data_IF_697283190392
#
_entry.id   IF_697283190392
#
_cell.length_a   1.000
_cell.length_b   1.000
_cell.length_c   1.000
_cell.angle_alpha   90.00
_cell.angle_beta   90.00
_cell.angle_gamma   90.00
#
_symmetry.space_group_name_H-M   'P 1'
#
loop_
_entity.id
_entity.type
_entity.pdbx_description
1 polymer ?
#
# COMPACT_ATOMS: atom_id res chain seq x y z
N UNK A 1 4.83 8.09 -8.93
CA UNK A 1 6.09 8.84 -8.27
C UNK A 1 6.58 8.53 -6.86
N UNK A 2 5.97 9.26 -6.14
CA UNK A 2 5.98 9.51 -4.49
C UNK A 2 6.14 8.14 -4.01
N UNK A 3 5.03 7.67 -3.95
CA UNK A 3 4.55 6.73 -3.26
C UNK A 3 5.64 5.24 -3.69
N UNK A 4 6.43 5.02 -4.37
CA UNK A 4 7.49 3.99 -4.99
C UNK A 4 8.31 4.45 -3.73
N UNK A 5 8.81 5.67 -4.24
CA UNK A 5 10.04 5.72 -3.48
C UNK A 5 10.18 5.94 -1.64
N UNK A 6 8.70 6.11 -1.29
CA UNK A 6 8.46 5.24 -0.05
C UNK A 6 8.68 4.15 0.20
N UNK A 7 8.16 3.43 -0.82
CA UNK A 7 8.29 2.19 -0.45
C UNK A 7 9.37 1.33 -0.79
N UNK A 8 10.40 1.92 -1.28
CA UNK A 8 12.18 1.48 -1.41
C UNK A 8 12.74 2.42 -0.42
N UNK A 9 12.12 3.05 0.35
CA UNK A 9 12.90 3.05 1.96
C UNK A 9 12.02 2.01 2.44
N UNK A 10 10.73 1.89 2.46
CA UNK A 10 10.20 0.55 3.27
C UNK A 10 10.96 -1.04 3.17
N UNK A 11 11.51 -0.83 2.50
CA UNK A 11 11.96 -2.01 2.08
C UNK A 11 13.52 -1.63 2.90
N UNK A 12 14.37 -0.73 2.95
CA UNK A 12 14.96 -0.74 3.78
C UNK A 12 14.80 -0.52 5.14
N UNK A 13 13.74 -0.22 5.58
CA UNK A 13 13.42 -0.44 7.03
C UNK A 13 13.25 -1.37 7.47
N UNK A 14 12.74 -2.54 6.64
CA UNK A 14 12.30 -3.73 6.93
C UNK A 14 13.53 -4.93 6.95
N UNK A 15 14.73 -4.38 6.50
CA UNK A 15 16.23 -4.85 6.35
C UNK A 15 16.67 -4.51 7.62
N UNK A 16 16.34 -3.56 8.25
CA UNK A 16 17.10 -2.80 10.09
C UNK A 16 16.47 -3.86 10.40
N UNK A 17 14.80 -4.00 10.58
CA UNK A 17 13.95 -4.89 11.49
C UNK A 17 14.80 -6.05 11.54
N UNK A 18 14.73 -7.01 10.09
CA UNK A 18 15.04 -8.30 10.25
C UNK A 18 16.70 -8.35 10.97
N UNK A 19 17.92 -7.62 10.73
CA UNK A 19 19.14 -6.97 11.49
C UNK A 19 19.05 -7.00 12.81
N UNK A 20 17.84 -6.68 13.23
CA UNK A 20 17.45 -6.34 14.80
C UNK A 20 17.04 -7.92 15.07
N UNK A 21 16.70 -8.57 14.55
CA UNK A 21 16.48 -10.06 14.88
C UNK A 21 17.12 -11.17 14.84
N UNK A 22 18.08 -10.30 14.34
CA UNK A 22 19.53 -11.73 13.66
C UNK A 22 19.34 -12.24 12.65
N UNK A 23 18.03 -12.15 11.89
CA UNK A 23 17.75 -12.75 10.61
C UNK A 23 18.30 -12.32 9.53
N UNK A 24 18.44 -12.75 8.22
CA UNK A 24 18.88 -12.36 6.93
C UNK A 24 17.17 -12.15 6.17
N UNK A 25 17.42 -10.94 5.72
CA UNK A 25 15.76 -10.36 5.08
C UNK A 25 15.57 -12.00 3.79
N UNK A 26 14.64 -12.10 3.61
CA UNK A 26 14.47 -12.92 2.39
C UNK A 26 13.01 -12.57 1.82
N UNK A 27 13.06 -11.97 0.63
CA UNK A 27 11.88 -12.41 0.13
C UNK A 27 11.16 -14.05 -0.35
N UNK A 28 9.93 -13.16 -0.43
CA UNK A 28 8.68 -14.59 -0.48
C UNK A 28 7.48 -14.07 -1.26
N UNK A 29 7.32 -14.64 -2.50
CA UNK A 29 6.02 -14.67 -2.82
C UNK A 29 4.64 -14.60 -2.10
N UNK A 30 3.81 -13.14 -2.54
CA UNK A 30 2.78 -12.75 -1.70
C UNK A 30 1.67 -13.38 -2.21
N UNK A 31 1.05 -14.09 -2.43
CA UNK A 31 -0.41 -14.80 -3.12
C UNK A 31 -1.31 -13.48 -3.34
N UNK A 32 -1.39 -12.68 -1.97
CA UNK A 32 -2.52 -11.91 -1.76
C UNK A 32 -2.20 -10.48 -2.30
N UNK A 33 -0.90 -9.87 -2.73
CA UNK A 33 -0.51 -9.02 -3.09
C UNK A 33 -0.45 -8.93 -4.54
N UNK A 34 0.11 -10.09 -5.02
CA UNK A 34 0.17 -10.74 -6.42
C UNK A 34 -1.68 -10.72 -7.12
N UNK A 35 -2.60 -10.95 -6.63
CA UNK A 35 -3.84 -11.28 -7.29
C UNK A 35 -4.76 -9.51 -6.72
N UNK A 36 -4.12 -8.63 -6.08
CA UNK A 36 -4.52 -7.10 -6.05
C UNK A 36 -4.11 -6.21 -7.39
N UNK A 37 -2.11 -6.88 -7.40
CA UNK A 37 -2.29 -6.13 -8.68
C UNK A 37 -2.25 -6.41 -9.60
N UNK A 38 -2.81 -8.16 -9.93
CA UNK A 38 -3.38 -8.11 -10.99
C UNK A 38 -4.55 -7.64 -11.67
N UNK A 39 -5.34 -7.61 -10.47
CA UNK A 39 -6.74 -7.21 -10.86
C UNK A 39 -6.53 -5.33 -11.46
N UNK A 40 -5.32 -4.76 -10.52
CA UNK A 40 -4.86 -3.23 -10.64
C UNK A 40 -4.39 -3.77 -12.41
N UNK A 41 -4.12 -4.61 -12.91
CA UNK A 41 -3.64 -4.82 -14.34
C UNK A 41 -4.79 -4.41 -15.40
N UNK A 42 -5.53 -5.43 -15.17
CA UNK A 42 -7.02 -5.30 -15.46
C UNK A 42 -7.37 -4.59 -16.07
N UNK A 43 -7.90 -3.92 -14.54
CA UNK A 43 -8.62 -2.33 -14.72
C UNK A 43 -8.04 -1.28 -15.90
N UNK A 44 -6.53 -1.56 -15.92
CA UNK A 44 -5.26 -0.85 -16.58
C UNK A 44 -5.76 -1.40 -18.34
N UNK A 45 -5.86 -2.26 -18.85
CA UNK A 45 -6.27 -2.86 -19.97
C UNK A 45 -7.91 -2.91 -20.42
N UNK A 46 -8.88 -2.88 -19.60
CA UNK A 46 -9.88 -3.14 -19.69
C UNK A 46 -10.44 -1.90 -19.95
N UNK A 47 -10.12 -0.60 -19.47
CA UNK A 47 -10.26 0.72 -19.09
C UNK A 47 -9.67 1.93 -19.75
N UNK A 48 -9.03 1.21 -20.73
CA UNK A 48 -7.37 1.99 -21.37
C UNK A 48 -8.47 2.84 -22.33
N UNK A 49 -7.55 4.50 -22.38
CA UNK A 49 -8.62 5.77 -22.99
C UNK A 49 -9.87 5.51 -22.46
N UNK A 50 -10.75 4.58 -21.17
CA UNK A 50 -11.86 5.63 -20.83
C UNK A 50 -11.57 6.23 -19.53
N UNK A 51 -12.40 7.13 -19.23
CA UNK A 51 -13.00 7.93 -18.05
C UNK A 51 -12.75 7.84 -16.88
N UNK A 52 -13.27 6.18 -17.06
CA UNK A 52 -13.49 5.68 -15.83
C UNK A 52 -11.76 5.00 -15.39
N UNK A 53 -10.67 4.93 -15.52
CA UNK A 53 -9.42 4.61 -15.61
C UNK A 53 -8.39 4.69 -14.37
N UNK A 54 -8.48 6.44 -14.38
CA UNK A 54 -8.11 6.95 -13.43
C UNK A 54 -8.80 6.83 -11.76
N UNK A 55 -10.25 6.32 -11.99
CA UNK A 55 -11.09 5.77 -11.02
C UNK A 55 -10.72 4.68 -10.44
N UNK A 56 -10.58 3.62 -11.59
CA UNK A 56 -10.67 2.04 -11.40
C UNK A 56 -8.44 1.92 -10.79
N UNK A 57 -8.05 2.79 -11.24
CA UNK A 57 -6.26 2.91 -10.71
C UNK A 57 -6.60 3.23 -9.16
N UNK A 58 -7.61 3.92 -8.85
CA UNK A 58 -7.23 4.68 -7.47
C UNK A 58 -7.99 4.00 -6.39
N UNK A 59 -8.83 2.78 -7.10
CA UNK A 59 -9.68 2.28 -5.98
C UNK A 59 -8.61 0.80 -5.42
N UNK A 60 -8.04 0.17 -7.18
CA UNK A 60 -6.79 -0.75 -6.95
C UNK A 60 -5.67 -0.70 -6.08
N UNK A 61 -5.07 0.73 -5.69
CA UNK A 61 -4.10 1.12 -5.36
C UNK A 61 -4.54 1.04 -3.63
N UNK A 62 -5.86 1.86 -3.48
CA UNK A 62 -6.48 1.78 -2.39
C UNK A 62 -6.69 0.55 -1.55
N UNK A 63 -6.36 -0.38 -2.44
CA UNK A 63 -6.78 -2.00 -2.01
C UNK A 63 -5.16 -2.75 -1.81
N UNK A 64 -4.36 -2.14 -2.27
CA UNK A 64 -2.80 -2.27 -2.23
C UNK A 64 -2.52 -1.91 -0.81
N UNK A 65 -2.66 -0.33 -0.18
CA UNK A 65 -2.67 0.36 0.98
C UNK A 65 -3.42 -0.53 2.10
N UNK A 66 -4.75 -1.02 1.81
CA UNK A 66 -5.34 -1.54 2.80
C UNK A 66 -4.81 -3.00 3.20
N UNK A 67 -4.42 -3.43 2.25
CA UNK A 67 -3.37 -4.66 2.87
C UNK A 67 -2.41 -4.26 3.61
N UNK A 68 -1.45 -3.36 2.85
CA UNK A 68 -0.44 -2.94 3.87
C UNK A 68 -0.72 -2.35 5.24
N UNK A 69 -1.76 -1.43 5.34
CA UNK A 69 -2.07 -1.27 6.76
C UNK A 69 -2.04 -2.03 7.36
N UNK A 70 -3.06 -3.55 7.03
CA UNK A 70 -3.41 -4.55 7.99
C UNK A 70 -2.16 -5.19 7.94
N UNK A 71 -0.86 -5.68 7.40
CA UNK A 71 -0.06 -6.55 7.34
C UNK A 71 0.62 -5.36 9.12
N UNK A 72 0.83 -4.34 8.29
CA UNK A 72 2.01 -3.36 9.50
C UNK A 72 0.79 -3.11 11.01
N UNK A 73 -0.36 -3.08 10.73
CA UNK A 73 -0.69 -3.03 11.97
C UNK A 73 -0.48 -4.42 12.63
N UNK A 74 -0.70 -5.63 12.32
CA UNK A 74 -0.36 -6.93 12.81
C UNK A 74 1.07 -6.50 13.44
N UNK A 75 1.94 -6.58 12.66
CA UNK A 75 3.17 -7.10 12.40
C UNK A 75 3.92 -5.77 14.00
N UNK A 76 3.32 -4.52 13.81
CA UNK A 76 3.49 -3.56 15.01
C UNK A 76 3.26 -4.13 16.39
N UNK A 77 1.90 -5.05 16.70
CA UNK A 77 0.98 -5.58 17.61
C UNK A 77 1.95 -6.62 17.98
N UNK A 78 2.53 -7.49 17.22
CA UNK A 78 3.54 -8.64 17.47
C UNK A 78 4.63 -8.39 18.40
N UNK A 79 5.34 -6.99 17.76
CA UNK A 79 7.02 -6.33 18.28
C UNK A 79 6.60 -6.00 19.60
N UNK A 80 5.95 -4.98 19.43
CA UNK A 80 5.08 -4.65 21.17
C UNK A 80 5.04 -5.69 22.07
N UNK A 81 4.08 -6.87 21.62
CA UNK A 81 4.50 -7.91 22.54
C UNK A 81 4.99 -9.18 22.95
N UNK A 82 6.18 -8.95 21.67
CA UNK A 82 7.60 -9.12 21.96
C UNK A 82 8.51 -8.45 23.15
N UNK A 83 8.02 -7.24 23.16
CA UNK A 83 8.38 -6.25 23.76
C UNK A 83 9.62 -5.32 23.25
N UNK A 84 9.77 -5.72 21.97
CA UNK A 84 10.92 -5.13 20.50
C UNK A 84 10.47 -3.65 20.19
N UNK A 85 10.60 -2.92 21.56
CA UNK A 85 10.24 -1.11 21.07
C UNK A 85 10.61 -0.67 19.84
N UNK A 86 11.88 -0.84 19.70
CA UNK A 86 12.82 -0.08 19.11
C UNK A 86 12.33 -0.98 17.18
N UNK A 87 12.07 -2.23 16.86
CA UNK A 87 10.94 -2.92 16.02
C UNK A 87 10.10 -1.95 15.77
N UNK A 88 9.30 -2.26 16.84
CA UNK A 88 7.44 -1.42 16.42
C UNK A 88 7.90 -0.26 16.13
N UNK A 89 8.73 0.52 16.46
CA UNK A 89 8.93 1.90 16.16
C UNK A 89 9.21 2.53 14.59
N UNK A 90 9.69 0.91 13.60
CA UNK A 90 9.87 1.06 12.73
C UNK A 90 8.86 0.86 11.80
N UNK A 91 7.88 -0.39 12.45
CA UNK A 91 6.77 -0.67 11.38
C UNK A 91 6.01 0.06 11.66
N UNK A 92 5.77 1.24 12.77
CA UNK A 92 4.96 2.23 12.90
C UNK A 92 5.43 3.22 12.08
N UNK A 93 6.31 3.40 11.65
CA UNK A 93 6.74 4.57 11.03
C UNK A 93 5.99 3.95 9.30
N UNK A 94 6.66 2.81 9.21
CA UNK A 94 5.75 2.40 7.76
C UNK A 94 4.37 2.55 7.70
N UNK A 95 3.38 1.98 8.83
CA UNK A 95 2.07 2.23 9.20
C UNK A 95 1.78 3.51 8.47
N UNK A 96 2.06 4.32 9.34
CA UNK A 96 1.94 6.15 8.99
C UNK A 96 2.08 6.48 7.62
N UNK A 97 2.68 5.83 7.00
CA UNK A 97 3.29 6.72 5.91
C UNK A 97 2.18 5.70 4.47
N UNK A 98 2.05 4.46 4.74
CA UNK A 98 0.73 3.96 4.07
C UNK A 98 -0.74 4.20 4.18
N UNK A 99 -1.15 4.78 5.43
CA UNK A 99 -2.57 5.27 6.19
C UNK A 99 -2.21 6.65 5.45
N UNK A 100 -1.30 7.33 5.39
CA UNK A 100 -1.17 8.75 5.02
C UNK A 100 -1.17 8.68 2.83
N UNK A 101 -0.93 7.52 2.57
CA UNK A 101 -0.86 7.65 1.23
C UNK A 101 -2.78 6.89 0.60
N UNK A 102 -3.01 5.98 1.66
CA UNK A 102 -4.22 5.66 1.52
C UNK A 102 -5.53 7.02 1.79
N UNK A 103 -5.23 7.76 2.50
CA UNK A 103 -5.52 9.11 2.56
C UNK A 103 -5.80 10.39 1.55
N UNK A 104 -4.56 10.43 0.94
CA UNK A 104 -4.28 11.09 -0.47
C UNK A 104 -4.49 10.35 -1.91
N UNK A 105 -4.85 8.93 -1.42
CA UNK A 105 -5.90 8.49 -2.72
C UNK A 105 -7.35 8.60 -2.47
N UNK A 106 -7.73 8.78 -1.28
CA UNK A 106 -9.17 9.06 -0.63
C UNK A 106 -9.39 10.50 -1.41
N UNK A 107 -8.49 11.36 -1.24
CA UNK A 107 -8.49 12.53 -1.65
C UNK A 107 -8.81 12.63 -3.12
N UNK A 108 -7.88 11.83 -4.02
CA UNK A 108 -7.82 12.25 -5.64
C UNK A 108 -9.25 11.51 -5.97
N UNK A 109 -9.63 10.29 -5.35
CA UNK A 109 -11.26 10.08 -5.36
C UNK A 109 -12.11 11.20 -5.20
N UNK A 110 -12.16 11.71 -4.24
CA UNK A 110 -13.61 12.63 -3.34
C UNK A 110 -13.04 14.42 -4.13
N UNK A 111 -11.57 14.42 -4.87
CA UNK A 111 -11.41 15.30 -5.69
C UNK A 111 -11.51 15.25 -7.36
N UNK A 112 -12.20 14.59 -7.50
CA UNK A 112 -12.95 14.89 -9.01
C UNK A 112 -12.55 13.80 -9.83
N UNK A 113 -11.73 12.41 -9.71
CA UNK A 113 -11.51 11.50 -9.84
C UNK A 113 -12.90 10.59 -10.22
N UNK A 114 -13.48 10.55 -9.53
CA UNK A 114 -15.25 9.38 -9.34
C UNK A 114 -16.07 10.67 -9.95
N UNK A 115 -15.90 11.64 -10.04
CA UNK A 115 -17.15 12.56 -10.87
C UNK A 115 -16.50 12.63 -12.08
N UNK A 116 -15.34 12.63 -12.41
CA UNK A 116 -14.59 12.24 -14.17
C UNK A 116 -15.41 11.10 -14.64
N UNK A 117 -15.33 9.98 -13.86
CA UNK A 117 -15.69 8.79 -14.42
C UNK A 117 -17.67 9.05 -14.22
N UNK A 118 -17.91 9.37 -13.92
CA UNK A 118 -19.20 9.33 -13.67
C UNK A 118 -19.60 10.23 -14.49
N UNK A 119 -19.37 11.45 -14.73
CA UNK A 119 -20.01 12.37 -15.72
C UNK A 119 -19.84 11.36 -17.61
N UNK A 120 -19.26 10.67 -17.74
CA UNK A 120 -18.35 10.17 -19.25
C UNK A 120 -19.53 8.64 -19.27
N UNK A 121 -20.29 8.51 -18.14
CA UNK A 121 -21.03 7.23 -18.16
C UNK A 121 -22.34 7.78 -18.47
N UNK A 122 -22.96 8.61 -18.35
CA UNK A 122 -24.04 9.39 -18.52
C UNK A 122 -24.23 10.03 -20.08
#
# INVERSE_FOLDING_TARGET
EKHRMETEAHVDRLEEVFEKFGKAARGKTCPAIDGILEEGSEILEDYDGAPALDAGLVAAAQAVEHYEIARYGTLVAWAEQMGKADVAALLKETLKEEVATDEALTGLGEGGVNQRALQAAA
#
